data_IF_162646978288
#
_entry.id   IF_162646978288
#
_cell.length_a   1.000
_cell.length_b   1.000
_cell.length_c   1.000
_cell.angle_alpha   90.00
_cell.angle_beta   90.00
_cell.angle_gamma   90.00
#
_symmetry.space_group_name_H-M   'P 1'
#
loop_
_entity.id
_entity.type
_entity.pdbx_description
1 polymer ?
#
# COMPACT_ATOMS: atom_id res chain seq x y z
N UNK A 1 -23.25 -19.02 6.69
CA UNK A 1 -21.92 -19.37 5.89
C UNK A 1 -20.82 -18.69 6.33
N UNK A 2 -20.14 -19.76 6.37
CA UNK A 2 -18.31 -18.86 7.19
C UNK A 2 -17.75 -19.04 5.47
N UNK A 3 -17.23 -17.85 5.27
CA UNK A 3 -16.69 -18.08 4.06
C UNK A 3 -14.96 -18.74 3.87
N UNK A 4 -14.36 -19.67 3.49
CA UNK A 4 -12.97 -20.62 3.76
C UNK A 4 -12.02 -18.79 3.73
N UNK A 5 -11.09 -18.90 4.76
CA UNK A 5 -9.62 -18.32 4.55
C UNK A 5 -9.31 -18.50 2.95
N UNK A 6 -9.26 -17.18 2.34
CA UNK A 6 -8.38 -17.04 1.47
C UNK A 6 -7.00 -17.04 1.30
N UNK A 7 -6.47 -18.18 0.33
CA UNK A 7 -5.22 -18.40 0.64
C UNK A 7 -4.93 -17.27 -0.16
N UNK A 8 -3.41 -16.45 0.64
CA UNK A 8 -2.70 -15.30 -0.25
C UNK A 8 -2.40 -15.66 -1.64
N UNK A 9 -2.53 -14.89 -2.44
CA UNK A 9 -1.91 -15.24 -3.93
C UNK A 9 0.00 -14.66 -3.88
N UNK A 10 0.63 -15.13 -4.52
CA UNK A 10 2.25 -15.38 -4.29
C UNK A 10 2.13 -13.85 -4.73
N UNK A 11 2.66 -12.69 -4.06
CA UNK A 11 2.93 -11.43 -3.86
C UNK A 11 3.86 -11.51 -4.66
N UNK A 12 4.49 -10.76 -5.70
CA UNK A 12 5.68 -10.45 -6.57
C UNK A 12 5.88 -9.39 -5.23
N UNK A 13 6.94 -9.14 -4.47
CA UNK A 13 7.12 -8.01 -3.99
C UNK A 13 8.87 -7.31 -4.61
N UNK A 14 8.45 -6.37 -4.77
CA UNK A 14 9.87 -5.36 -5.30
C UNK A 14 10.22 -4.47 -4.43
N UNK A 15 10.72 -5.02 -3.64
CA UNK A 15 11.74 -3.87 -2.42
C UNK A 15 13.03 -3.57 -3.12
N UNK A 16 12.59 -2.41 -4.07
CA UNK A 16 14.21 -1.85 -4.44
C UNK A 16 14.90 -0.86 -3.39
N UNK A 17 15.93 -1.46 -2.49
CA UNK A 17 16.07 -0.97 -1.14
C UNK A 17 17.80 -0.49 -1.89
N UNK A 18 17.97 0.76 -1.91
CA UNK A 18 19.17 1.34 -2.35
C UNK A 18 19.87 1.77 -1.26
N UNK A 19 20.53 0.76 -1.21
CA UNK A 19 21.97 0.93 -0.29
C UNK A 19 23.04 1.63 -0.17
N UNK A 20 23.54 2.62 0.41
CA UNK A 20 24.74 3.51 0.36
C UNK A 20 25.52 3.55 1.25
N UNK A 21 26.66 2.31 1.06
CA UNK A 21 27.73 2.73 1.62
C UNK A 21 28.41 4.57 1.58
N UNK A 22 28.62 4.96 3.28
CA UNK A 22 29.74 6.25 3.27
C UNK A 22 29.04 7.29 3.05
N UNK A 23 27.58 8.08 4.20
CA UNK A 23 28.19 9.55 4.64
C UNK A 23 27.89 10.22 3.86
N UNK A 24 26.38 10.80 3.21
CA UNK A 24 25.82 11.75 3.23
C UNK A 24 24.26 11.97 2.89
N UNK A 25 23.60 12.98 3.54
CA UNK A 25 22.30 12.90 3.03
C UNK A 25 20.84 12.27 2.51
N UNK A 26 19.91 12.46 3.25
CA UNK A 26 18.60 12.06 3.01
C UNK A 26 18.50 10.68 2.55
N UNK A 27 17.75 9.40 3.58
CA UNK A 27 17.36 8.29 2.88
C UNK A 27 15.80 8.14 2.77
N UNK A 28 15.29 8.27 1.50
CA UNK A 28 13.83 8.09 1.05
C UNK A 28 13.63 6.64 1.00
N UNK A 29 12.65 6.15 1.67
CA UNK A 29 12.02 4.94 2.38
C UNK A 29 10.98 4.80 0.91
N UNK A 30 11.10 3.91 -0.33
CA UNK A 30 10.10 3.47 -1.31
C UNK A 30 9.57 2.31 -1.06
N UNK A 31 8.25 1.74 -0.94
CA UNK A 31 7.83 0.15 -1.01
C UNK A 31 6.69 0.18 -2.07
N UNK A 32 6.51 -0.87 -3.06
CA UNK A 32 5.74 -0.72 -3.82
C UNK A 32 5.49 -2.12 -4.17
N UNK A 33 4.44 -2.83 -3.49
CA UNK A 33 3.98 -4.32 -3.83
C UNK A 33 2.71 -3.94 -5.09
N UNK A 34 2.70 -5.00 -5.96
CA UNK A 34 1.84 -5.46 -7.18
C UNK A 34 1.62 -7.25 -6.83
N UNK A 35 -0.02 -7.65 -6.89
CA UNK A 35 -0.15 -8.62 -6.19
C UNK A 35 -1.91 -8.66 -7.03
N UNK A 36 -1.89 -9.75 -7.58
CA UNK A 36 -3.38 -9.75 -8.43
C UNK A 36 -4.06 -10.43 -7.45
N UNK A 37 -5.63 -10.63 -6.94
CA UNK A 37 -6.21 -10.95 -5.84
C UNK A 37 -7.68 -10.90 -6.06
N UNK A 38 -8.43 -11.45 -5.15
CA UNK A 38 -9.81 -10.76 -5.89
C UNK A 38 -10.23 -9.57 -5.57
N UNK A 39 -11.30 -9.21 -5.74
CA UNK A 39 -11.80 -7.76 -5.25
C UNK A 39 -12.58 -8.11 -3.70
N UNK A 40 -12.53 -8.70 -2.97
CA UNK A 40 -13.13 -9.00 -1.32
C UNK A 40 -11.57 -8.86 -0.71
N UNK A 41 -10.51 -9.14 -1.36
CA UNK A 41 -9.23 -9.13 -0.57
C UNK A 41 -8.54 -7.92 -0.87
N UNK A 42 -8.92 -7.16 -1.61
CA UNK A 42 -8.40 -5.82 -2.16
C UNK A 42 -9.37 -5.04 -1.27
N UNK A 43 -10.85 -5.22 -1.18
CA UNK A 43 -11.37 -4.30 0.04
C UNK A 43 -11.00 -4.74 1.52
N UNK A 44 -10.76 -5.73 2.01
CA UNK A 44 -10.03 -6.07 2.90
C UNK A 44 -8.85 -5.09 3.37
N UNK A 45 -8.01 -5.28 2.24
CA UNK A 45 -6.34 -4.37 2.26
C UNK A 45 -6.99 -3.15 2.29
N UNK A 46 -8.15 -2.67 1.71
CA UNK A 46 -8.43 -1.12 1.48
C UNK A 46 -8.63 -0.07 3.28
N UNK A 47 -9.75 -1.64 3.50
CA UNK A 47 -10.33 -1.54 5.05
C UNK A 47 -9.20 -1.26 6.31
N UNK A 48 -7.98 -2.42 6.12
CA UNK A 48 -6.88 -2.30 6.88
C UNK A 48 -6.29 -1.16 7.02
N UNK A 49 -6.46 -0.38 5.31
CA UNK A 49 -5.51 0.61 5.69
C UNK A 49 -6.19 1.97 6.34
N UNK A 50 -7.59 1.93 5.76
CA UNK A 50 -7.87 2.98 6.34
C UNK A 50 -8.64 3.10 7.91
N UNK A 51 -8.97 1.85 8.50
CA UNK A 51 -8.73 1.45 9.96
C UNK A 51 -7.16 2.04 10.45
N UNK A 52 -6.11 1.57 10.02
CA UNK A 52 -4.80 2.38 10.26
C UNK A 52 -4.34 3.82 10.52
N UNK A 53 -5.44 4.15 9.70
CA UNK A 53 -5.18 5.77 9.42
C UNK A 53 -6.68 6.27 9.97
N UNK A 54 -7.02 6.41 10.15
CA UNK A 54 -8.56 6.72 11.78
C UNK A 54 -8.34 6.40 13.17
N UNK A 55 -6.91 5.42 13.17
CA UNK A 55 -7.44 5.15 14.96
C UNK A 55 -6.13 5.24 15.30
N UNK A 56 -4.58 5.79 14.08
CA UNK A 56 -3.34 5.90 15.29
C UNK A 56 -2.68 7.03 14.30
N UNK A 57 -3.24 7.42 13.38
CA UNK A 57 -2.31 8.20 11.68
C UNK A 57 -0.93 7.73 11.65
N UNK A 58 -0.69 6.20 10.88
CA UNK A 58 0.10 5.92 11.43
C UNK A 58 0.01 4.56 9.97
N UNK A 59 0.74 4.30 9.13
CA UNK A 59 0.57 3.02 8.56
C UNK A 59 2.14 2.11 8.42
N UNK A 60 1.64 0.97 8.25
CA UNK A 60 3.07 -0.36 9.09
C UNK A 60 3.16 -0.76 7.73
N UNK A 61 4.87 -0.76 7.37
CA UNK A 61 5.22 -1.35 6.07
C UNK A 61 5.90 -2.34 6.52
N UNK A 62 5.82 -4.12 6.02
CA UNK A 62 6.35 -4.69 6.27
C UNK A 62 7.23 -5.81 5.04
N UNK A 63 8.22 -6.23 4.70
CA UNK A 63 9.00 -6.65 3.37
C UNK A 63 9.30 -7.87 4.03
N UNK A 64 9.57 -8.24 5.03
CA UNK A 64 9.89 -9.78 5.91
C UNK A 64 11.64 -9.29 6.25
N UNK A 65 12.17 -8.25 5.52
CA UNK A 65 13.62 -7.61 6.00
C UNK A 65 13.52 -6.40 6.87
N UNK A 66 12.11 -5.40 6.21
CA UNK A 66 12.26 -4.36 7.16
C UNK A 66 10.86 -4.38 7.78
N UNK A 67 10.82 -3.90 9.05
CA UNK A 67 9.54 -3.32 9.35
C UNK A 67 9.66 -1.49 9.54
N UNK A 68 8.87 -0.67 9.09
CA UNK A 68 8.97 0.61 8.73
C UNK A 68 7.05 0.99 8.93
N UNK A 69 7.20 2.36 10.23
CA UNK A 69 5.78 2.74 10.47
C UNK A 69 6.24 3.96 10.25
N UNK A 70 5.19 4.41 9.12
CA UNK A 70 5.18 6.04 8.73
C UNK A 70 4.16 6.76 9.41
N UNK A 71 4.17 7.95 9.54
CA UNK A 71 3.63 8.96 10.39
C UNK A 71 2.66 9.67 9.32
N UNK A 72 1.53 10.15 9.40
CA UNK A 72 0.50 10.14 8.78
C UNK A 72 -0.23 11.92 9.20
N UNK A 73 0.03 12.81 9.01
CA UNK A 73 -0.69 14.14 9.59
C UNK A 73 -1.92 14.06 9.65
N UNK A 74 -2.63 14.89 10.42
CA UNK A 74 -4.12 14.75 11.14
C UNK A 74 -5.15 15.13 9.34
N UNK A 75 -4.01 15.88 8.57
CA UNK A 75 -4.81 16.42 7.24
C UNK A 75 -4.20 16.45 6.51
N UNK A 76 -4.31 15.51 4.97
CA UNK A 76 -3.71 14.96 3.95
C UNK A 76 -4.65 15.22 2.66
N UNK A 77 -3.78 15.23 2.05
CA UNK A 77 -4.77 15.19 0.33
C UNK A 77 -5.50 13.57 -0.28
N UNK A 78 -6.72 13.60 -0.66
CA UNK A 78 -6.70 12.77 -0.99
C UNK A 78 -7.31 12.68 -2.77
N UNK A 79 -7.01 11.50 -3.04
CA UNK A 79 -7.26 11.58 -4.91
C UNK A 79 -7.96 10.20 -5.05
N UNK A 80 -9.19 10.39 -5.74
CA UNK A 80 -9.73 8.88 -6.27
C UNK A 80 -10.14 9.22 -7.60
N UNK A 81 -9.52 8.27 -8.55
CA UNK A 81 -9.63 7.86 -10.12
C UNK A 81 -10.17 6.77 -10.02
N UNK A 82 -10.89 6.84 -11.06
CA UNK A 82 -11.74 5.77 -12.03
C UNK A 82 -11.82 5.38 -13.47
N UNK A 83 -11.10 4.88 -13.92
CA UNK A 83 -11.04 4.52 -15.68
C UNK A 83 -11.43 3.56 -16.05
N UNK A 84 -12.81 3.50 -16.95
CA UNK A 84 -13.34 2.05 -17.53
C UNK A 84 -13.25 2.52 -19.03
N UNK A 85 -13.08 1.35 -20.00
CA UNK A 85 -12.05 1.10 -20.75
C UNK A 85 -12.76 -0.12 -21.32
N UNK A 86 -13.43 0.36 -22.48
CA UNK A 86 -14.32 -0.99 -23.91
C UNK A 86 -12.97 -1.37 -24.34
N UNK A 87 -13.00 -2.95 -23.68
CA UNK A 87 -11.65 -3.96 -24.72
C UNK A 87 -10.24 -3.42 -23.50
N UNK A 88 -10.18 -2.68 -22.71
CA UNK A 88 -9.00 -2.16 -21.99
C UNK A 88 -8.99 -2.92 -21.06
N UNK A 89 -7.98 -2.37 -20.30
CA UNK A 89 -8.06 -2.39 -18.69
C UNK A 89 -8.62 -1.30 -18.32
N UNK A 90 -9.78 -1.63 -16.91
CA UNK A 90 -10.24 -1.13 -16.00
C UNK A 90 -9.36 -0.88 -14.77
N UNK A 91 -9.61 0.26 -14.04
CA UNK A 91 -8.55 0.93 -13.13
C UNK A 91 -9.25 1.78 -12.12
N UNK A 92 -9.24 1.32 -10.80
CA UNK A 92 -9.25 2.57 -9.68
C UNK A 92 -8.21 2.83 -8.89
N UNK A 93 -7.46 4.10 -8.76
CA UNK A 93 -6.75 4.71 -8.38
C UNK A 93 -7.07 5.60 -6.56
N UNK A 94 -6.53 5.11 -6.03
CA UNK A 94 -6.46 6.05 -4.77
C UNK A 94 -4.92 6.45 -3.96
N UNK A 95 -4.54 7.86 -4.08
CA UNK A 95 -3.74 8.66 -3.78
C UNK A 95 -3.65 9.31 -2.16
N UNK A 96 -2.93 8.99 -1.29
CA UNK A 96 -3.27 9.99 -0.09
C UNK A 96 -1.83 10.43 -0.29
N UNK A 97 -1.28 11.83 0.32
CA UNK A 97 -0.20 12.48 -0.01
C UNK A 97 -0.33 13.80 1.14
N UNK A 98 1.13 13.49 1.73
CA UNK A 98 1.18 14.83 2.64
C UNK A 98 2.72 15.28 2.55
N UNK A 99 3.15 16.06 3.62
CA UNK A 99 4.64 16.73 3.54
C UNK A 99 5.03 16.75 4.94
#
# INVERSE_FOLDING_TARGET
MTLPPLKPPAAAHRAFIFRCLNGRMSELFEHETEETMTREQAAERLRELADALARQNKVRVTDGEHDVTVDVPDTVTYEYEIEVKEGGKSEIEIAITWK
#
